data_IF_920736512741
#
_entry.id   IF_920736512741
#
_cell.length_a   1.000
_cell.length_b   1.000
_cell.length_c   1.000
_cell.angle_alpha   90.00
_cell.angle_beta   90.00
_cell.angle_gamma   90.00
#
_symmetry.space_group_name_H-M   'P 1'
#
loop_
_entity.id
_entity.type
_entity.pdbx_description
1 polymer ?
#
# COMPACT_ATOMS: atom_id res chain seq x y z
N UNK A 1 10.24 -9.88 -13.27
CA UNK A 1 9.65 -8.58 -12.51
C UNK A 1 8.34 -8.22 -12.12
N UNK A 2 8.10 -7.73 -10.56
CA UNK A 2 6.26 -8.08 -9.88
C UNK A 2 5.85 -6.59 -11.19
N UNK A 3 4.50 -7.12 -10.83
CA UNK A 3 3.35 -6.69 -11.32
C UNK A 3 3.11 -4.80 -10.84
N UNK A 4 2.85 -3.84 -11.87
CA UNK A 4 2.86 -2.72 -10.94
C UNK A 4 1.27 -2.63 -10.67
N UNK A 5 1.32 -1.80 -9.52
CA UNK A 5 -0.21 -1.89 -8.60
C UNK A 5 -0.76 -0.50 -9.46
N UNK A 6 -2.38 -0.71 -8.84
CA UNK A 6 -2.76 0.46 -9.11
C UNK A 6 -3.84 1.13 -8.39
N UNK A 7 -4.74 2.10 -8.35
CA UNK A 7 -5.65 2.49 -7.21
C UNK A 7 -6.30 1.07 -7.01
N UNK A 8 -6.50 1.20 -5.98
CA UNK A 8 -7.58 -0.04 -5.41
C UNK A 8 -7.11 -1.27 -5.21
N UNK A 9 -5.36 -1.50 -5.31
CA UNK A 9 -4.91 -2.63 -5.19
C UNK A 9 -5.01 -3.17 -3.95
N UNK A 10 -5.27 -4.31 -3.70
CA UNK A 10 -5.36 -5.26 -2.53
C UNK A 10 -3.78 -4.86 -1.85
N UNK A 11 -3.97 -5.00 -0.51
CA UNK A 11 -2.32 -4.83 0.65
C UNK A 11 -2.89 -5.79 1.26
N UNK A 12 -1.57 -6.26 2.27
CA UNK A 12 -1.72 -6.90 3.07
C UNK A 12 -0.74 -6.22 4.22
N UNK A 13 -1.70 -5.41 5.37
CA UNK A 13 -1.11 -4.16 6.42
C UNK A 13 -0.03 -5.21 7.27
N UNK A 14 -0.08 -6.27 7.21
CA UNK A 14 1.03 -7.21 8.56
C UNK A 14 0.73 -6.67 9.55
N UNK A 15 -0.52 -6.45 10.24
CA UNK A 15 -0.56 -6.15 11.67
C UNK A 15 -2.20 -6.55 11.97
N UNK A 16 -2.37 -6.48 13.07
CA UNK A 16 -3.78 -6.83 13.93
C UNK A 16 -4.81 -5.88 13.51
N UNK A 17 -6.36 -6.42 13.76
CA UNK A 17 -7.42 -5.39 13.75
C UNK A 17 -7.59 -5.63 12.09
N UNK A 18 -7.19 -4.82 11.19
CA UNK A 18 -7.56 -4.52 9.42
C UNK A 18 -6.42 -4.93 9.20
N UNK A 19 -6.49 -6.50 8.60
CA UNK A 19 -4.76 -7.11 8.19
C UNK A 19 -4.70 -6.65 6.23
N UNK A 20 -6.05 -6.14 5.82
CA UNK A 20 -5.82 -6.16 4.46
C UNK A 20 -6.32 -4.67 4.58
N UNK A 21 -6.00 -3.63 2.89
CA UNK A 21 -5.99 -2.23 2.90
C UNK A 21 -6.12 -2.28 1.25
N UNK A 22 -6.48 -1.40 0.85
CA UNK A 22 -6.51 -0.81 -0.27
C UNK A 22 -5.41 0.71 -0.52
N UNK A 23 -5.20 0.21 -1.81
CA UNK A 23 -4.50 1.94 -2.07
C UNK A 23 -5.56 2.51 -2.69
N UNK A 24 -5.23 4.10 -2.04
CA UNK A 24 -6.57 4.82 -1.89
C UNK A 24 -6.03 6.17 -2.83
N UNK A 25 -5.15 5.90 -3.77
CA UNK A 25 -4.45 6.76 -4.13
C UNK A 25 -3.80 6.30 -5.59
N UNK A 26 -3.66 7.41 -6.68
CA UNK A 26 -2.83 7.05 -8.15
C UNK A 26 -2.77 7.83 -8.87
N UNK A 27 -2.02 7.84 -9.92
CA UNK A 27 -1.67 8.72 -11.29
C UNK A 27 -2.97 9.29 -12.21
N UNK A 28 -3.12 10.59 -12.43
CA UNK A 28 -4.47 10.91 -12.68
C UNK A 28 -4.08 10.74 -14.11
N UNK A 29 -3.25 11.15 -14.81
CA UNK A 29 -2.66 10.75 -16.14
C UNK A 29 -2.14 9.26 -16.61
N UNK A 30 -1.83 8.54 -15.97
CA UNK A 30 -1.17 7.07 -16.14
C UNK A 30 -1.84 6.21 -15.97
N UNK A 31 -2.78 5.67 -16.87
CA UNK A 31 -3.84 4.46 -16.58
C UNK A 31 -3.51 3.19 -16.70
N UNK A 32 -4.02 2.16 -16.11
CA UNK A 32 -3.64 0.72 -16.23
C UNK A 32 -5.26 0.52 -15.81
N UNK A 33 -5.92 -0.22 -17.11
CA UNK A 33 -6.82 -0.48 -17.18
C UNK A 33 -8.34 0.67 -17.12
N UNK A 34 -8.99 0.75 -15.93
CA UNK A 34 -9.26 2.37 -15.53
C UNK A 34 -9.17 2.47 -14.43
N UNK A 35 -7.98 2.45 -13.87
CA UNK A 35 -7.25 2.62 -12.67
C UNK A 35 -5.88 3.75 -13.02
N UNK A 36 -6.00 4.79 -12.02
CA UNK A 36 -4.72 5.32 -12.20
C UNK A 36 -3.26 4.67 -11.60
N UNK A 37 -2.22 4.36 -12.01
CA UNK A 37 -1.23 3.47 -11.44
C UNK A 37 -0.66 4.04 -10.16
N UNK A 38 -0.80 3.24 -9.11
CA UNK A 38 -0.15 3.34 -7.63
C UNK A 38 1.42 4.31 -7.80
N UNK A 39 1.87 4.43 -7.15
CA UNK A 39 3.66 5.38 -7.15
C UNK A 39 3.79 5.23 -5.38
N UNK A 40 4.70 5.26 -5.06
CA UNK A 40 5.17 5.31 -3.82
C UNK A 40 4.93 6.86 -3.61
N UNK A 41 3.95 6.97 -1.97
CA UNK A 41 3.78 8.06 -1.20
C UNK A 41 2.05 8.03 -1.17
N UNK A 42 1.80 7.56 -2.31
CA UNK A 42 0.34 7.10 -2.11
C UNK A 42 -0.11 6.48 -1.09
N UNK A 43 -1.18 7.38 -0.83
CA UNK A 43 -2.03 6.86 0.52
C UNK A 43 -2.90 6.07 0.46
N UNK A 44 -2.92 4.75 1.77
CA UNK A 44 -3.55 3.62 1.22
C UNK A 44 -4.66 4.57 1.91
N UNK A 45 -6.27 3.24 2.18
CA UNK A 45 -7.25 4.04 2.89
C UNK A 45 -7.04 3.93 4.04
N UNK A 46 -7.88 4.77 5.54
CA UNK A 46 -7.97 4.69 6.64
C UNK A 46 -8.09 3.40 7.13
N UNK A 47 -7.52 2.54 7.91
CA UNK A 47 -7.94 1.72 8.56
C UNK A 47 -7.58 1.36 10.05
N UNK A 48 -7.93 0.47 11.00
CA UNK A 48 -7.07 0.15 12.18
C UNK A 48 -5.81 -0.89 12.64
N UNK A 49 -5.23 -0.60 13.78
CA UNK A 49 -4.42 -1.45 14.09
C UNK A 49 -4.82 -1.82 15.57
N UNK A 50 -4.10 -3.01 15.85
CA UNK A 50 -4.04 -3.32 17.37
C UNK A 50 -3.12 -2.34 17.96
N UNK A 51 -3.68 -2.66 19.22
CA UNK A 51 -2.74 -1.86 20.26
C UNK A 51 -1.27 -2.64 20.57
N UNK A 52 -1.44 -3.92 20.33
CA UNK A 52 0.12 -4.86 20.87
C UNK A 52 0.46 -4.53 19.71
N UNK A 53 0.25 -4.44 18.62
CA UNK A 53 1.10 -4.12 17.33
C UNK A 53 1.98 -2.79 17.64
N UNK A 54 1.31 -2.12 18.00
CA UNK A 54 2.15 -0.83 18.37
C UNK A 54 3.18 -1.03 19.67
N UNK A 55 3.29 -1.91 20.25
CA UNK A 55 4.08 -2.51 21.72
C UNK A 55 3.69 -2.20 22.57
N UNK A 56 2.13 -1.64 22.86
CA UNK A 56 1.68 -1.81 24.02
C UNK A 56 1.43 -3.23 24.23
N UNK A 57 1.90 -3.52 26.05
CA UNK A 57 1.47 -5.10 26.46
C UNK A 57 0.29 -4.60 27.25
N UNK A 58 -0.77 -5.69 27.24
CA UNK A 58 -1.66 -5.36 27.83
C UNK A 58 -2.35 -4.02 28.02
N UNK A 59 -3.01 -3.75 26.38
CA UNK A 59 -3.32 -2.57 26.13
C UNK A 59 -5.02 -2.65 26.90
N UNK A 60 -5.42 -1.48 27.52
CA UNK A 60 -6.91 -1.09 27.93
C UNK A 60 -8.05 -1.14 26.42
N UNK A 61 -9.04 -1.37 26.49
CA UNK A 61 -10.31 -1.22 25.30
C UNK A 61 -9.92 -0.10 25.08
N UNK A 62 -10.75 0.23 23.98
CA UNK A 62 -10.55 -0.46 22.88
C UNK A 62 -9.13 -0.99 22.26
N UNK A 63 -9.48 -2.09 21.76
CA UNK A 63 -8.24 -2.79 21.17
C UNK A 63 -7.94 -2.61 20.01
N UNK A 64 -8.28 -1.79 18.99
CA UNK A 64 -8.13 -1.73 17.72
C UNK A 64 -8.94 -0.06 17.81
N UNK A 65 -7.39 0.48 17.10
CA UNK A 65 -7.52 1.82 16.83
C UNK A 65 -7.15 2.50 15.65
N UNK A 66 -7.45 3.52 15.18
CA UNK A 66 -7.83 4.52 14.02
C UNK A 66 -6.06 4.32 13.52
N UNK A 67 -5.84 4.06 12.41
CA UNK A 67 -4.30 4.17 11.80
C UNK A 67 -4.03 4.96 10.81
N UNK A 68 -4.24 6.02 10.64
CA UNK A 68 -4.69 7.03 9.33
C UNK A 68 -3.02 7.06 8.57
N UNK A 69 -3.20 7.83 7.96
CA UNK A 69 -1.93 8.13 7.04
C UNK A 69 -0.86 7.42 6.63
N UNK A 70 -1.62 5.96 5.77
CA UNK A 70 -0.43 5.49 5.96
C UNK A 70 -0.31 5.63 4.69
N UNK A 71 0.92 4.58 3.78
CA UNK A 71 1.13 5.28 2.64
C UNK A 71 2.45 3.72 2.03
N UNK A 72 2.02 4.22 0.48
CA UNK A 72 2.98 3.20 -0.20
C UNK A 72 4.42 3.47 -0.21
N UNK A 73 5.50 2.57 1.05
CA UNK A 73 6.34 3.32 1.33
C UNK A 73 7.98 3.02 0.30
N UNK A 74 7.54 2.17 -0.93
CA UNK A 74 8.85 1.96 -1.53
C UNK A 74 7.93 1.53 -3.18
N UNK A 75 8.95 1.81 -3.90
CA UNK A 75 8.80 1.51 -5.31
C UNK A 75 10.33 1.04 -6.23
N UNK A 76 9.55 0.94 -7.85
CA UNK A 76 10.64 0.80 -8.57
C UNK A 76 11.80 1.92 -8.66
N UNK A 77 12.89 1.46 -8.42
CA UNK A 77 14.47 2.13 -8.63
C UNK A 77 14.30 3.11 -9.66
N UNK A 78 14.07 2.48 -10.90
CA UNK A 78 14.16 2.57 -12.57
C UNK A 78 12.89 2.90 -13.38
N UNK A 79 12.03 2.62 -12.90
CA UNK A 79 10.46 3.44 -13.43
C UNK A 79 9.68 4.38 -12.41
N UNK A 80 9.20 5.23 -13.10
CA UNK A 80 8.90 7.00 -12.60
C UNK A 80 7.77 6.87 -13.20
N UNK A 81 6.66 7.14 -12.35
CA UNK A 81 5.07 8.12 -12.36
C UNK A 81 5.21 9.10 -12.02
N UNK A 82 5.02 10.14 -12.52
CA UNK A 82 4.86 12.13 -12.18
C UNK A 82 6.02 11.94 -11.05
N UNK A 83 7.38 11.61 -11.67
CA UNK A 83 8.46 11.99 -10.80
C UNK A 83 8.58 11.00 -9.29
N UNK A 84 7.80 10.28 -9.16
CA UNK A 84 7.29 9.13 -7.75
C UNK A 84 7.88 7.69 -8.68
N UNK A 85 8.60 7.07 -8.43
CA UNK A 85 8.81 5.54 -7.92
C UNK A 85 7.42 4.71 -8.68
N UNK A 86 7.38 3.94 -9.44
CA UNK A 86 5.89 3.40 -9.61
C UNK A 86 5.84 2.51 -8.57
N UNK A 87 5.24 1.83 -8.42
CA UNK A 87 4.60 0.47 -7.24
C UNK A 87 4.11 -0.36 -7.63
N UNK A 88 4.77 -1.25 -6.80
CA UNK A 88 4.19 -2.80 -7.51
C UNK A 88 3.96 -3.91 -6.44
N UNK A 89 3.66 -5.03 -6.75
CA UNK A 89 3.17 -6.48 -5.91
C UNK A 89 4.90 -6.33 -5.02
N UNK A 90 4.80 -6.92 -4.21
CA UNK A 90 5.62 -6.72 -2.94
C UNK A 90 6.17 -5.51 -2.23
N UNK A 91 6.32 -4.23 -2.98
CA UNK A 91 6.44 -3.27 -2.18
C UNK A 91 6.09 -2.96 -0.67
N UNK A 92 6.75 -2.55 0.08
CA UNK A 92 6.18 -2.00 0.95
C UNK A 92 5.37 -1.10 1.43
N UNK A 93 4.12 -1.21 2.41
CA UNK A 93 3.23 -0.16 2.60
C UNK A 93 3.20 -0.05 3.93
N UNK A 94 2.68 0.95 4.40
CA UNK A 94 2.03 1.09 6.15
C UNK A 94 3.63 0.60 6.67
N UNK A 95 3.43 0.01 7.82
CA UNK A 95 4.59 -0.05 9.04
C UNK A 95 5.17 -1.92 8.40
N UNK A 96 4.31 -2.63 8.14
CA UNK A 96 4.64 -4.00 7.83
C UNK A 96 4.31 -4.69 6.72
N UNK A 97 3.83 -4.00 6.15
CA UNK A 97 2.55 -4.89 4.89
C UNK A 97 3.50 -4.75 3.77
N UNK A 98 2.41 -5.04 2.34
CA UNK A 98 2.86 -5.07 1.25
C UNK A 98 1.76 -5.11 0.09
N UNK A 99 1.89 -4.34 -0.98
CA UNK A 99 1.30 -4.62 -1.71
C UNK A 99 1.31 -6.54 -2.32
N UNK A 100 -0.15 -6.85 -2.81
CA UNK A 100 -0.73 -8.11 -2.89
C UNK A 100 -1.29 -8.03 -4.44
N UNK A 101 -1.75 -7.25 -5.11
CA UNK A 101 -2.25 -7.14 -6.04
C UNK A 101 -2.20 -6.06 -6.96
N UNK A 102 -1.75 -6.89 -8.25
CA UNK A 102 -1.37 -5.83 -9.15
C UNK A 102 -2.00 -6.48 -10.83
N UNK A 103 -2.03 -5.45 -11.72
CA UNK A 103 -2.21 -6.06 -13.51
C UNK A 103 -0.99 -6.96 -13.63
N UNK A 104 -1.68 -8.41 -13.91
CA UNK A 104 -0.19 -8.95 -14.47
C UNK A 104 0.53 -8.76 -16.01
N UNK A 105 -0.34 -8.32 -16.54
CA UNK A 105 0.41 -7.90 -17.94
C UNK A 105 1.16 -6.54 -17.95
N UNK A 106 1.27 -5.89 -16.75
CA UNK A 106 1.98 -4.88 -16.93
C UNK A 106 3.07 -5.27 -15.65
N UNK A 107 4.76 -4.92 -16.09
CA UNK A 107 5.51 -5.38 -14.61
C UNK A 107 6.45 -4.14 -15.06
N UNK A 108 7.30 -3.94 -13.28
CA UNK A 108 8.42 -2.66 -13.30
C UNK A 108 9.52 -3.46 -12.63
N UNK A 109 10.61 -3.60 -13.37
CA UNK A 109 11.66 -3.22 -12.60
C UNK A 109 12.67 -2.78 -11.53
N UNK A 110 13.85 -3.21 -11.11
CA UNK A 110 14.77 -2.18 -10.39
C UNK A 110 14.16 -2.32 -9.15
#
# INVERSE_FOLDING_TARGET
MPSVAYEGSDCNTGHGCDTTVKINGGSANVIIGSKGVARKDDPLEDHTIAKTDLGLPFPPPPLCIDHPNQKVNEGSASVFVNDRPIARVGDSVDISGQITEGESSVVAGG
#
